data_IF_358563961238
#
_entry.id   IF_358563961238
#
_cell.length_a   1.000
_cell.length_b   1.000
_cell.length_c   1.000
_cell.angle_alpha   90.00
_cell.angle_beta   90.00
_cell.angle_gamma   90.00
#
_symmetry.space_group_name_H-M   'P 1'
#
loop_
_entity.id
_entity.type
_entity.pdbx_description
1 polymer ?
#
# COMPACT_ATOMS: atom_id res chain seq x y z
N UNK A 1 -0.10 -21.93 8.62
CA UNK A 1 -0.53 -22.74 7.21
C UNK A 1 -1.03 -22.07 6.25
N UNK A 2 -0.27 -21.03 4.92
CA UNK A 2 -1.18 -20.77 4.23
C UNK A 2 -0.21 -20.41 2.96
N UNK A 3 0.98 -21.12 3.26
CA UNK A 3 1.74 -21.02 2.18
C UNK A 3 1.64 -21.61 0.65
N UNK A 4 0.85 -22.36 0.73
CA UNK A 4 0.40 -23.51 -0.66
C UNK A 4 -1.13 -23.03 -1.20
N UNK A 5 -1.45 -21.89 -0.73
CA UNK A 5 -3.00 -21.35 -1.23
C UNK A 5 -2.29 -19.98 -2.31
N UNK A 6 -0.84 -19.03 -1.80
CA UNK A 6 -1.15 -18.23 -2.73
C UNK A 6 -0.21 -18.22 -3.75
N UNK A 7 0.81 -19.53 -3.91
CA UNK A 7 1.27 -19.94 -5.47
C UNK A 7 0.05 -19.56 -6.58
N UNK A 8 -1.34 -20.46 -6.43
CA UNK A 8 -2.05 -20.04 -7.59
C UNK A 8 -2.55 -18.77 -8.07
N UNK A 9 -2.94 -17.97 -6.91
CA UNK A 9 -3.09 -16.51 -7.31
C UNK A 9 -1.75 -15.80 -7.65
N UNK A 10 -0.58 -15.93 -6.65
CA UNK A 10 0.73 -15.51 -7.41
C UNK A 10 0.88 -15.38 -9.02
N UNK A 11 0.61 -16.53 -9.57
CA UNK A 11 1.12 -16.96 -10.89
C UNK A 11 -0.46 -16.83 -11.83
N UNK A 12 -1.74 -16.12 -11.20
CA UNK A 12 -2.70 -15.45 -11.71
C UNK A 12 -2.48 -14.13 -12.48
N UNK A 13 -2.02 -13.67 -10.84
CA UNK A 13 -1.49 -12.03 -10.65
C UNK A 13 -0.42 -11.97 -12.19
N UNK A 14 0.40 -12.50 -11.89
CA UNK A 14 1.93 -12.42 -13.19
C UNK A 14 1.46 -12.65 -14.14
N UNK A 15 0.36 -13.25 -14.66
CA UNK A 15 -0.51 -13.64 -15.62
C UNK A 15 -1.73 -12.36 -16.11
N UNK A 16 -1.92 -11.31 -15.09
CA UNK A 16 -2.72 -10.32 -15.29
C UNK A 16 -2.54 -9.05 -16.36
N UNK A 17 -3.25 -8.27 -16.81
CA UNK A 17 -3.21 -7.38 -18.14
C UNK A 17 -2.48 -6.24 -17.76
N UNK A 18 -1.97 -5.73 -16.27
CA UNK A 18 -1.36 -5.36 -15.79
C UNK A 18 0.04 -5.20 -15.68
N UNK A 19 0.30 -6.50 -15.28
CA UNK A 19 1.90 -7.43 -14.80
C UNK A 19 2.09 -7.35 -16.56
N UNK A 20 1.69 -8.01 -17.11
CA UNK A 20 1.88 -8.17 -19.20
C UNK A 20 2.26 -6.79 -19.92
N UNK A 21 1.96 -5.82 -19.21
CA UNK A 21 2.05 -4.60 -19.46
C UNK A 21 3.11 -4.10 -18.83
N UNK A 22 3.34 -4.23 -18.16
CA UNK A 22 4.82 -3.84 -17.21
C UNK A 22 5.95 -4.96 -17.83
N UNK A 23 5.60 -5.91 -18.26
CA UNK A 23 6.49 -7.02 -18.99
C UNK A 23 7.28 -6.11 -20.22
N UNK A 24 6.13 -5.39 -20.66
CA UNK A 24 6.55 -4.56 -22.10
C UNK A 24 8.06 -3.82 -22.00
N UNK A 25 8.05 -3.25 -20.75
CA UNK A 25 9.36 -2.61 -20.37
C UNK A 25 10.92 -3.27 -19.95
N UNK A 26 10.70 -4.11 -20.22
CA UNK A 26 12.22 -5.50 -19.81
C UNK A 26 12.69 -5.15 -21.23
N UNK A 27 13.84 -5.18 -21.54
CA UNK A 27 14.28 -4.99 -22.39
C UNK A 27 14.30 -6.67 -23.29
N UNK A 28 14.00 -6.37 -24.48
CA UNK A 28 14.48 -7.78 -25.45
C UNK A 28 15.63 -8.22 -25.34
N UNK A 29 16.78 -7.99 -25.04
CA UNK A 29 17.81 -8.87 -25.50
C UNK A 29 18.52 -9.19 -24.40
N UNK A 30 17.51 -9.08 -23.00
CA UNK A 30 18.14 -10.14 -21.44
C UNK A 30 17.74 -11.48 -21.32
N UNK A 31 16.10 -12.19 -21.90
CA UNK A 31 16.07 -13.25 -21.52
C UNK A 31 15.41 -13.69 -20.27
N UNK A 32 15.56 -11.91 -19.34
CA UNK A 32 15.35 -12.00 -18.05
C UNK A 32 13.95 -12.11 -17.77
N UNK A 33 12.79 -12.62 -17.45
CA UNK A 33 11.85 -12.58 -17.03
C UNK A 33 11.52 -11.94 -15.56
N UNK A 34 10.34 -11.30 -16.16
CA UNK A 34 10.21 -10.01 -14.39
C UNK A 34 9.21 -11.33 -13.38
N UNK A 35 10.56 -11.48 -12.49
CA UNK A 35 9.41 -12.33 -11.50
C UNK A 35 8.95 -11.31 -10.45
N UNK A 36 8.00 -11.77 -9.66
CA UNK A 36 7.23 -11.74 -8.51
C UNK A 36 8.24 -10.62 -7.57
N UNK A 37 9.34 -11.00 -7.36
CA UNK A 37 10.16 -10.60 -5.78
C UNK A 37 10.77 -9.23 -7.01
N UNK A 38 10.95 -9.31 -8.34
CA UNK A 38 11.48 -7.98 -8.95
C UNK A 38 10.65 -6.85 -8.88
N UNK A 39 9.18 -7.11 -9.49
CA UNK A 39 8.44 -6.54 -9.14
C UNK A 39 7.99 -5.49 -8.02
N UNK A 40 8.28 -6.23 -6.59
CA UNK A 40 8.22 -6.39 -5.35
C UNK A 40 9.43 -5.41 -4.40
N UNK A 41 10.38 -5.55 -5.07
CA UNK A 41 11.59 -4.80 -4.80
C UNK A 41 11.50 -3.14 -5.29
N UNK A 42 10.30 -2.61 -5.63
CA UNK A 42 10.14 -1.71 -6.42
C UNK A 42 11.54 -1.15 -6.92
N UNK A 43 12.40 -1.97 -7.82
CA UNK A 43 13.58 -1.29 -8.33
C UNK A 43 13.03 -0.94 -9.45
N UNK A 44 12.61 -2.03 -10.44
CA UNK A 44 11.87 -2.22 -11.48
C UNK A 44 10.65 -1.18 -11.91
N UNK A 45 9.84 -0.98 -10.77
CA UNK A 45 8.58 -0.17 -11.08
C UNK A 45 9.65 1.56 -10.90
N UNK A 46 10.48 1.70 -9.86
CA UNK A 46 11.14 2.85 -10.35
C UNK A 46 11.90 3.35 -11.35
N UNK A 47 12.34 2.02 -12.01
CA UNK A 47 13.17 2.34 -13.24
C UNK A 47 11.82 2.86 -14.57
N UNK A 48 11.19 2.53 -14.59
CA UNK A 48 9.51 2.56 -15.52
C UNK A 48 9.48 4.42 -14.93
N UNK A 49 9.67 4.39 -14.07
CA UNK A 49 8.66 5.73 -13.61
C UNK A 49 10.05 6.76 -13.76
N UNK A 50 11.41 6.31 -13.76
CA UNK A 50 12.53 7.20 -14.03
C UNK A 50 12.24 7.51 -15.77
N UNK A 51 12.00 6.15 -16.56
CA UNK A 51 11.81 6.25 -18.18
C UNK A 51 10.32 7.24 -18.50
N UNK A 52 9.27 7.50 -17.76
CA UNK A 52 8.40 8.19 -17.54
C UNK A 52 9.07 9.53 -17.67
N UNK A 53 9.63 9.86 -16.59
CA UNK A 53 9.53 11.18 -15.77
C UNK A 53 11.36 11.25 -15.83
N UNK A 54 12.17 11.35 -17.37
CA UNK A 54 13.39 12.15 -16.79
C UNK A 54 13.98 12.53 -16.22
N UNK A 55 13.35 13.70 -15.88
CA UNK A 55 13.67 15.17 -14.57
C UNK A 55 13.96 14.73 -13.46
N UNK A 56 13.19 13.85 -13.33
CA UNK A 56 13.00 12.88 -11.35
C UNK A 56 14.40 12.39 -11.79
N UNK A 57 15.15 13.26 -10.79
CA UNK A 57 16.77 12.34 -10.71
C UNK A 57 16.43 11.59 -9.81
N UNK A 58 17.03 9.87 -9.92
CA UNK A 58 16.31 8.75 -9.41
C UNK A 58 17.93 8.59 -8.39
N UNK A 59 17.47 9.81 -7.46
CA UNK A 59 18.88 9.20 -6.21
C UNK A 59 18.31 8.32 -5.19
N UNK A 60 18.75 7.56 -4.98
CA UNK A 60 18.45 6.43 -3.69
C UNK A 60 17.57 5.19 -3.71
N UNK A 61 17.67 4.11 -5.50
CA UNK A 61 17.29 3.25 -5.65
C UNK A 61 18.56 2.36 -5.35
N UNK A 62 18.30 1.61 -4.11
CA UNK A 62 19.15 0.67 -4.14
C UNK A 62 18.77 -0.57 -4.53
N UNK A 63 19.50 -1.70 -5.35
CA UNK A 63 19.82 -3.08 -5.95
C UNK A 63 19.84 -4.39 -4.61
N UNK A 64 19.82 -3.60 -3.79
CA UNK A 64 20.09 -5.06 -2.24
C UNK A 64 18.82 -6.29 -2.02
N UNK A 65 18.39 -6.94 -3.40
CA UNK A 65 17.21 -8.08 -3.08
C UNK A 65 16.78 -7.99 -1.95
N UNK A 66 15.41 -8.44 -1.39
CA UNK A 66 15.10 -9.19 -0.64
C UNK A 66 15.16 -8.55 1.34
N UNK A 67 15.41 -7.06 1.54
CA UNK A 67 16.02 -6.14 2.58
C UNK A 67 14.21 -5.79 2.57
N UNK A 68 13.21 -5.72 3.45
CA UNK A 68 12.03 -5.33 3.85
C UNK A 68 11.88 -3.56 4.08
N UNK A 69 13.12 -3.32 4.41
CA UNK A 69 13.51 -1.67 5.10
C UNK A 69 13.99 -1.17 3.68
N UNK A 70 14.50 -1.88 2.57
CA UNK A 70 15.00 -1.17 1.61
C UNK A 70 13.97 -1.26 0.57
N UNK A 71 13.30 -2.31 0.07
CA UNK A 71 11.65 -2.37 -0.16
C UNK A 71 10.78 -1.58 -0.02
N UNK A 72 10.72 -1.12 1.36
CA UNK A 72 10.04 0.08 1.50
C UNK A 72 10.35 1.37 1.42
N UNK A 73 11.56 1.75 1.62
CA UNK A 73 12.47 2.59 1.14
C UNK A 73 11.65 3.01 -0.69
N UNK A 74 12.38 1.68 -1.33
CA UNK A 74 12.47 1.85 -2.90
C UNK A 74 10.51 2.20 -3.33
N UNK A 75 9.57 1.56 -2.71
CA UNK A 75 8.36 1.37 -2.90
C UNK A 75 7.63 3.18 -2.34
N UNK A 76 8.83 3.58 -1.24
CA UNK A 76 8.24 4.91 -0.98
C UNK A 76 8.24 5.98 -1.50
N UNK A 77 9.65 5.90 -2.33
CA UNK A 77 10.03 6.84 -3.59
C UNK A 77 9.16 6.52 -4.40
N UNK A 78 8.72 5.34 -5.20
CA UNK A 78 7.77 5.41 -5.89
C UNK A 78 6.59 6.02 -5.51
N UNK A 79 6.06 5.65 -4.89
CA UNK A 79 4.79 6.21 -4.45
C UNK A 79 4.83 8.05 -3.97
N UNK A 80 6.21 8.66 -3.77
CA UNK A 80 6.14 9.69 -4.14
C UNK A 80 7.00 10.64 -5.44
N UNK A 81 6.98 9.45 -5.99
CA UNK A 81 7.27 10.37 -7.55
C UNK A 81 6.28 11.02 -8.28
N UNK A 82 4.98 9.31 -7.89
CA UNK A 82 3.85 9.17 -8.76
C UNK A 82 3.24 10.49 -8.11
N UNK A 83 3.04 10.69 -7.07
CA UNK A 83 2.56 11.79 -6.77
C UNK A 83 3.12 12.94 -7.10
N UNK A 84 3.96 13.52 -6.93
CA UNK A 84 4.50 15.03 -7.35
C UNK A 84 4.13 14.49 -8.74
N UNK A 85 4.41 14.11 -9.53
CA UNK A 85 4.14 13.92 -10.57
C UNK A 85 2.81 14.23 -11.23
N UNK A 86 1.27 13.47 -10.58
CA UNK A 86 0.41 14.11 -10.69
C UNK A 86 -0.05 15.64 -10.13
N UNK A 87 0.40 15.89 -9.10
CA UNK A 87 0.86 17.20 -9.25
C UNK A 87 1.17 18.23 -9.86
N UNK A 88 2.51 18.00 -9.94
CA UNK A 88 2.99 18.86 -10.88
C UNK A 88 3.21 19.45 -11.79
N UNK A 89 2.96 17.75 -12.92
CA UNK A 89 3.08 17.87 -13.99
C UNK A 89 1.43 18.50 -14.78
N UNK A 90 0.56 17.22 -13.98
CA UNK A 90 -0.92 17.09 -14.65
C UNK A 90 -1.90 18.18 -14.03
N UNK A 91 -1.16 18.86 -13.21
CA UNK A 91 -2.14 19.47 -12.11
C UNK A 91 -3.61 18.67 -11.91
N UNK A 92 -3.39 17.72 -11.12
CA UNK A 92 -4.30 16.07 -10.69
C UNK A 92 -3.99 15.67 -9.53
N UNK A 93 -4.80 15.76 -7.87
CA UNK A 93 -5.13 14.79 -7.16
C UNK A 93 -5.36 13.52 -7.03
N UNK A 94 -4.94 12.49 -6.82
CA UNK A 94 -4.82 11.00 -6.84
C UNK A 94 -5.92 10.87 -5.67
N UNK A 95 -7.17 10.59 -5.50
CA UNK A 95 -8.19 10.69 -4.92
C UNK A 95 -8.04 8.98 -4.12
N UNK A 96 -7.74 8.09 -5.48
CA UNK A 96 -7.68 6.85 -4.97
C UNK A 96 -6.66 6.57 -3.67
N UNK A 97 -6.57 5.55 -2.78
CA UNK A 97 -5.84 4.99 -1.58
C UNK A 97 -4.78 4.53 -2.01
N UNK A 98 -3.59 5.22 -1.94
CA UNK A 98 -2.37 5.28 -2.14
C UNK A 98 -1.41 3.68 -1.47
N UNK A 99 -0.56 2.69 -2.68
CA UNK A 99 -0.47 1.54 -2.00
C UNK A 99 0.00 1.68 -0.31
N UNK A 100 -0.54 0.77 0.17
CA UNK A 100 0.34 0.87 1.71
C UNK A 100 2.24 0.40 1.43
N UNK A 101 2.64 0.98 1.38
CA UNK A 101 4.40 0.58 1.50
C UNK A 101 4.83 0.13 2.74
N UNK A 102 4.52 0.03 3.70
CA UNK A 102 4.90 -0.89 4.73
C UNK A 102 4.37 -2.53 4.80
N UNK A 103 2.64 -2.96 4.00
CA UNK A 103 2.54 -3.34 3.98
C UNK A 103 3.12 -4.97 3.17
N UNK A 104 3.41 -3.81 1.75
CA UNK A 104 4.33 -4.50 0.47
C UNK A 104 5.89 -4.68 0.97
N UNK A 105 5.72 -3.81 2.03
CA UNK A 105 7.41 -4.38 2.64
C UNK A 105 7.52 -5.26 3.60
N UNK A 106 6.66 -5.78 4.68
CA UNK A 106 6.83 -6.55 5.94
C UNK A 106 6.23 -7.75 5.05
N UNK A 107 4.81 -7.64 4.46
CA UNK A 107 4.47 -8.74 4.25
C UNK A 107 4.15 -9.18 2.90
N UNK A 108 5.18 -9.26 2.25
CA UNK A 108 5.10 -9.56 0.65
C UNK A 108 4.16 -10.57 0.02
N UNK A 109 3.77 -11.71 1.06
CA UNK A 109 2.76 -12.96 0.64
C UNK A 109 1.55 -12.85 1.20
N UNK A 110 0.99 -11.84 1.70
CA UNK A 110 -0.24 -12.20 2.06
C UNK A 110 -1.41 -11.71 0.98
N UNK A 111 -2.30 -12.10 0.78
CA UNK A 111 -3.77 -11.89 -0.14
C UNK A 111 -4.03 -10.38 -0.45
N UNK A 112 -3.81 -9.90 0.53
CA UNK A 112 -3.62 -8.55 0.59
C UNK A 112 -2.65 -7.47 -0.35
N UNK A 113 -2.14 -8.08 -0.31
CA UNK A 113 -0.19 -7.80 -1.01
C UNK A 113 -0.80 -7.21 -2.82
N UNK A 114 -1.63 -8.74 -3.05
CA UNK A 114 -1.87 -8.53 -4.44
C UNK A 114 -2.80 -7.36 -4.95
N UNK A 115 -4.03 -6.97 -4.13
CA UNK A 115 -4.90 -5.56 -3.99
C UNK A 115 -4.07 -4.78 -3.93
N UNK A 116 -3.04 -4.65 -2.96
CA UNK A 116 -2.23 -3.00 -2.80
C UNK A 116 -1.40 -3.22 -4.43
N UNK A 117 -0.62 -4.29 -4.64
CA UNK A 117 0.35 -4.19 -6.04
C UNK A 117 -0.78 -3.62 -7.69
N UNK A 118 -1.75 -4.38 -7.69
CA UNK A 118 -2.81 -3.82 -8.21
C UNK A 118 -3.31 -2.38 -8.40
N UNK A 119 -3.37 -2.41 -7.29
CA UNK A 119 -3.79 -0.47 -7.34
C UNK A 119 -2.54 0.66 -7.35
N UNK A 120 -0.88 -0.02 -7.27
CA UNK A 120 0.33 0.47 -7.03
C UNK A 120 0.16 0.56 -8.88
N UNK A 121 0.51 -0.73 -9.80
CA UNK A 121 0.10 -0.98 -11.35
C UNK A 121 -1.03 -0.39 -11.57
N UNK A 122 -2.38 0.43 -11.71
CA UNK A 122 -2.95 0.79 -11.81
C UNK A 122 -3.12 2.35 -11.92
N UNK A 123 -2.30 2.56 -10.47
CA UNK A 123 -1.87 4.50 -10.69
C UNK A 123 -0.69 4.49 -11.99
N UNK A 124 -0.01 3.30 -11.59
CA UNK A 124 1.68 3.56 -12.38
C UNK A 124 1.17 3.22 -14.23
N UNK A 125 0.24 2.64 -14.59
CA UNK A 125 -0.60 2.66 -16.14
C UNK A 125 -1.42 3.61 -16.20
N UNK A 126 -2.12 4.06 -15.04
CA UNK A 126 -2.75 6.07 -15.51
C UNK A 126 -1.61 7.11 -16.00
N UNK A 127 -0.46 6.96 -14.89
CA UNK A 127 0.90 8.03 -15.12
C UNK A 127 1.39 8.04 -16.44
N UNK A 128 1.43 6.33 -16.69
CA UNK A 128 1.89 6.20 -17.83
C UNK A 128 1.49 6.79 -19.28
N UNK A 129 -0.07 6.58 -19.05
CA UNK A 129 -0.86 7.33 -20.48
C UNK A 129 -0.52 9.21 -20.21
N UNK A 130 -1.48 9.37 -19.40
CA UNK A 130 -1.09 10.53 -18.89
C UNK A 130 0.59 12.24 -18.92
N UNK A 131 1.39 11.05 -19.10
CA UNK A 131 2.66 11.26 -19.81
C UNK A 131 2.75 11.78 -21.05
N UNK A 132 2.03 11.29 -21.88
CA UNK A 132 2.70 10.25 -23.04
C UNK A 132 2.00 11.80 -24.15
N UNK A 133 1.85 12.99 -24.00
CA UNK A 133 1.38 13.89 -25.08
C UNK A 133 2.46 14.37 -25.65
N UNK A 134 3.89 13.60 -25.41
CA UNK A 134 5.26 14.23 -26.57
C UNK A 134 5.99 12.45 -26.85
N UNK A 135 5.46 11.32 -26.11
CA UNK A 135 6.00 10.06 -27.04
C UNK A 135 4.54 9.22 -27.07
N UNK A 136 3.54 9.82 -26.91
CA UNK A 136 2.39 8.60 -27.62
C UNK A 136 2.25 7.45 -27.96
N UNK A 137 2.92 7.61 -28.97
CA UNK A 137 3.33 6.73 -30.47
C UNK A 137 4.44 5.41 -30.00
N UNK A 138 5.15 5.95 -29.22
CA UNK A 138 6.18 4.26 -28.51
C UNK A 138 4.73 3.50 -27.93
N UNK A 139 4.37 4.18 -27.10
CA UNK A 139 3.51 2.84 -26.25
C UNK A 139 2.29 2.82 -26.09
N UNK A 140 1.66 3.61 -27.21
CA UNK A 140 0.23 2.99 -27.96
C UNK A 140 1.03 1.91 -29.11
N UNK A 141 2.10 2.01 -29.36
CA UNK A 141 2.31 0.62 -30.48
C UNK A 141 2.85 -0.93 -29.23
N UNK A 142 3.53 -0.17 -28.36
CA UNK A 142 3.80 -1.05 -27.26
C UNK A 142 2.39 -2.01 -26.12
N UNK A 143 1.23 -1.11 -26.40
CA UNK A 143 0.07 -1.14 -26.03
C UNK A 143 -0.56 -2.28 -27.21
N UNK A 144 -0.02 -1.90 -28.65
CA UNK A 144 -0.62 -2.26 -29.79
C UNK A 144 0.45 -3.87 -29.93
N UNK A 145 1.15 -4.31 -29.13
CA UNK A 145 2.05 -5.29 -29.73
C UNK A 145 1.05 -6.45 -28.63
N UNK A 146 0.19 -6.19 -27.44
CA UNK A 146 -0.54 -6.97 -26.51
C UNK A 146 -1.46 -7.64 -27.44
N UNK A 147 -2.08 -9.11 -27.02
CA UNK A 147 -2.90 -9.80 -27.16
C UNK A 147 -4.50 -8.54 -26.85
N UNK A 148 -5.56 -9.07 -27.68
CA UNK A 148 -6.89 -8.50 -27.72
C UNK A 148 -7.62 -8.28 -26.21
N UNK A 149 -7.24 -9.47 -25.67
CA UNK A 149 -8.31 -9.59 -24.68
C UNK A 149 -7.47 -8.36 -23.05
N UNK A 150 -6.02 -8.53 -23.20
CA UNK A 150 -5.23 -7.81 -22.77
C UNK A 150 -5.43 -6.44 -22.81
N UNK A 151 -5.55 -5.90 -24.31
CA UNK A 151 -5.38 -4.54 -24.83
C UNK A 151 -7.21 -4.12 -24.28
N UNK A 152 -8.00 -4.58 -24.03
CA UNK A 152 -10.15 -4.44 -23.31
C UNK A 152 -9.31 -3.96 -21.93
N UNK A 153 -8.87 -5.30 -21.25
CA UNK A 153 -8.74 -4.76 -19.97
C UNK A 153 -7.73 -3.82 -19.49
N UNK A 154 -6.63 -3.61 -20.05
CA UNK A 154 -6.08 -2.19 -20.17
C UNK A 154 -6.81 -0.78 -20.44
N UNK A 155 -7.65 -0.82 -21.14
CA UNK A 155 -8.49 -0.21 -21.81
C UNK A 155 -9.83 0.37 -20.40
N UNK A 156 -10.11 -0.80 -19.73
CA UNK A 156 -11.30 -0.73 -18.80
C UNK A 156 -10.54 -0.13 -17.58
N UNK A 157 -9.29 -0.40 -16.94
CA UNK A 157 -8.27 0.16 -16.02
C UNK A 157 -8.22 1.29 -16.45
N UNK A 158 -8.03 1.91 -17.52
CA UNK A 158 -7.88 3.66 -17.95
C UNK A 158 -9.06 3.86 -17.44
N UNK A 159 -9.83 3.46 -18.64
CA UNK A 159 -11.41 4.03 -18.03
C UNK A 159 -11.65 4.36 -16.63
N UNK A 160 -11.45 3.35 -15.85
CA UNK A 160 -12.12 3.54 -14.35
C UNK A 160 -11.46 4.18 -13.65
N UNK A 161 -9.91 4.82 -13.91
CA UNK A 161 -9.47 5.37 -13.54
C UNK A 161 -9.68 6.71 -14.08
N UNK A 162 -9.45 7.10 -15.02
CA UNK A 162 -9.83 8.75 -15.50
C UNK A 162 -11.23 9.55 -15.79
N UNK A 163 -12.31 8.40 -15.77
CA UNK A 163 -13.80 8.83 -16.09
C UNK A 163 -14.19 8.95 -14.90
N UNK A 164 -13.73 8.88 -14.10
CA UNK A 164 -14.60 9.25 -12.67
C UNK A 164 -13.62 10.13 -11.78
N UNK A 165 -15.02 11.12 -11.49
CA UNK A 165 -13.91 12.15 -10.06
C UNK A 165 -13.83 12.07 -9.52
N UNK A 166 -14.26 10.96 -8.37
CA UNK A 166 -14.28 10.34 -7.35
C UNK A 166 -12.63 9.93 -6.97
N UNK A 167 -11.69 9.22 -8.64
CA UNK A 167 -10.63 9.02 -8.74
C UNK A 167 -9.85 9.37 -8.70
N UNK A 168 -9.84 11.01 -9.31
CA UNK A 168 -8.92 12.11 -9.64
C UNK A 168 -9.21 12.85 -9.60
N UNK A 169 -9.19 14.71 -8.88
CA UNK A 169 -9.05 15.43 -9.21
C UNK A 169 -8.48 16.48 -9.67
N UNK A 170 -9.14 17.24 -11.25
CA UNK A 170 -8.58 17.57 -11.80
C UNK A 170 -8.33 19.43 -10.73
N UNK A 171 -7.16 20.12 -11.09
CA UNK A 171 -7.17 21.21 -9.96
C UNK A 171 -6.98 22.66 -11.42
N UNK A 172 -6.69 21.41 -12.67
CA UNK A 172 -6.87 23.19 -13.80
C UNK A 172 -8.10 24.22 -13.69
N UNK A 173 -8.95 23.94 -13.16
CA UNK A 173 -9.66 24.82 -12.66
C UNK A 173 -9.41 25.70 -11.66
N UNK A 174 -8.43 25.76 -11.03
CA UNK A 174 -8.18 26.87 -10.05
C UNK A 174 -7.82 27.71 -10.55
N UNK A 175 -7.28 27.32 -11.73
CA UNK A 175 -6.54 28.46 -12.78
C UNK A 175 -7.24 28.91 -13.79
N UNK A 176 -8.45 28.30 -13.90
CA UNK A 176 -9.79 29.21 -14.72
C UNK A 176 -10.10 30.29 -14.29
N UNK A 177 -10.27 31.19 -15.30
CA UNK A 177 -10.52 32.26 -15.36
C UNK A 177 -11.89 32.82 -15.43
N UNK A 178 -12.77 31.92 -15.92
CA UNK A 178 -14.27 32.18 -16.47
C UNK A 178 -14.68 30.26 -16.31
N UNK A 179 -15.56 30.03 -15.16
CA UNK A 179 -16.45 28.72 -15.03
C UNK A 179 -17.58 29.07 -15.09
N UNK A 180 -18.42 28.29 -16.01
CA UNK A 180 -20.00 28.20 -16.09
C UNK A 180 -20.62 27.99 -14.30
N UNK A 181 -21.30 28.63 -13.92
CA UNK A 181 -21.56 29.05 -12.26
C UNK A 181 -22.12 27.52 -11.97
N UNK A 182 -23.04 26.90 -13.12
CA UNK A 182 -23.36 25.11 -13.02
C UNK A 182 -22.49 24.05 -12.61
N UNK A 183 -21.10 24.23 -13.64
CA UNK A 183 -19.88 23.97 -12.66
C UNK A 183 -19.09 24.29 -12.05
N UNK A 184 -19.52 25.20 -11.45
CA UNK A 184 -18.58 25.62 -10.17
C UNK A 184 -19.29 25.16 -9.14
N UNK A 185 -21.04 24.76 -9.21
CA UNK A 185 -21.72 24.46 -7.93
C UNK A 185 -21.33 22.96 -8.00
N UNK A 186 -21.38 22.34 -9.44
CA UNK A 186 -20.99 20.96 -9.13
C UNK A 186 -19.63 20.21 -8.53
N UNK A 187 -18.56 21.27 -9.36
CA UNK A 187 -17.39 21.44 -8.18
C UNK A 187 -17.21 21.35 -7.12
N UNK A 188 -17.67 22.41 -6.55
CA UNK A 188 -18.01 23.01 -5.41
C UNK A 188 -18.74 21.95 -4.66
N UNK A 189 -19.89 21.08 -4.64
CA UNK A 189 -20.68 19.69 -3.99
C UNK A 189 -19.50 18.46 -3.66
N UNK A 190 -18.78 18.42 -4.95
CA UNK A 190 -18.14 17.47 -5.35
C UNK A 190 -16.70 17.49 -4.17
N UNK A 191 -16.09 18.24 -3.75
CA UNK A 191 -14.77 19.17 -3.33
C UNK A 191 -15.91 19.18 -1.98
N UNK A 192 -16.77 19.45 -1.35
CA UNK A 192 -17.57 19.00 -0.05
C UNK A 192 -17.66 17.63 0.62
N UNK A 193 -18.12 17.14 -0.52
CA UNK A 193 -17.89 15.53 -0.42
C UNK A 193 -16.66 14.93 -0.12
N UNK A 194 -15.79 15.55 -0.78
CA UNK A 194 -13.93 15.27 -0.41
C UNK A 194 -13.84 15.44 0.59
N UNK A 195 -14.04 16.58 1.01
CA UNK A 195 -13.61 17.31 2.88
C UNK A 195 -14.22 16.55 3.45
N UNK A 196 -15.78 16.00 3.94
CA UNK A 196 -16.16 15.83 4.71
C UNK A 196 -15.56 13.64 4.75
N UNK A 197 -15.43 13.23 3.58
CA UNK A 197 -14.67 11.52 3.41
C UNK A 197 -13.56 11.92 4.25
N UNK A 198 -12.20 12.71 3.99
CA UNK A 198 -11.04 13.24 4.53
C UNK A 198 -11.54 12.94 5.93
N UNK A 199 -12.46 14.28 6.66
CA UNK A 199 -12.54 14.37 7.69
C UNK A 199 -12.88 12.88 8.56
N UNK A 200 -14.03 12.34 8.08
CA UNK A 200 -14.17 10.75 8.42
C UNK A 200 -13.14 9.90 8.63
N UNK A 201 -11.97 10.35 7.82
CA UNK A 201 -11.12 9.36 7.24
C UNK A 201 -10.01 9.73 8.63
N UNK A 202 -10.07 10.84 8.93
CA UNK A 202 -8.63 11.54 9.68
C UNK A 202 -9.22 11.24 11.23
N UNK A 203 -10.52 10.82 11.15
CA UNK A 203 -10.97 10.57 13.05
C UNK A 203 -11.14 9.20 12.68
N UNK A 204 -10.99 8.87 12.09
CA UNK A 204 -11.29 6.87 12.37
C UNK A 204 -9.58 6.46 12.26
N UNK A 205 -8.92 7.24 11.74
CA UNK A 205 -7.12 7.21 11.61
C UNK A 205 -6.76 7.27 13.49
N UNK A 206 -7.40 8.44 13.68
CA UNK A 206 -7.20 8.85 14.73
C UNK A 206 -7.45 7.66 15.80
N UNK A 207 -8.51 7.43 15.89
CA UNK A 207 -8.97 6.14 17.02
C UNK A 207 -8.57 5.13 16.79
N UNK A 208 -7.72 4.68 15.46
CA UNK A 208 -7.04 3.48 15.02
C UNK A 208 -5.45 3.15 15.55
N UNK A 209 -4.91 4.45 15.43
CA UNK A 209 -4.24 5.12 16.16
C UNK A 209 -4.03 5.13 17.84
N UNK A 210 -4.78 5.77 17.94
CA UNK A 210 -5.70 5.20 19.63
C UNK A 210 -5.72 3.80 20.15
N UNK A 211 -5.99 3.23 19.54
CA UNK A 211 -6.23 1.86 20.13
C UNK A 211 -4.95 1.02 20.03
N UNK A 212 -4.00 1.11 18.51
CA UNK A 212 -2.99 0.38 18.36
C UNK A 212 -1.87 1.23 19.79
N UNK A 213 -1.97 1.95 20.05
CA UNK A 213 -1.34 2.75 21.21
C UNK A 213 -1.66 1.83 22.17
N UNK A 214 -2.62 1.88 22.92
CA UNK A 214 -3.37 1.12 23.69
C UNK A 214 -2.68 -0.43 23.97
N UNK A 215 -3.32 -0.89 22.75
CA UNK A 215 -2.47 -2.44 22.49
C UNK A 215 -0.94 -2.52 22.95
N UNK A 216 -0.01 -1.29 22.07
CA UNK A 216 1.15 -1.46 22.84
C UNK A 216 1.41 -1.33 23.88
N UNK A 217 0.55 -0.35 24.65
CA UNK A 217 1.01 -0.24 26.11
C UNK A 217 1.19 -1.40 27.02
N UNK A 218 -0.53 -1.99 26.37
CA UNK A 218 -1.15 -3.38 27.67
C UNK A 218 0.06 -4.92 27.31
N UNK A 219 0.31 -4.38 25.74
CA UNK A 219 1.53 -6.08 25.53
C UNK A 219 2.58 -5.46 26.13
N UNK A 220 3.28 -4.25 26.16
CA UNK A 220 4.73 -3.77 26.96
C UNK A 220 4.85 -3.98 28.45
N UNK A 221 3.94 -4.21 28.98
CA UNK A 221 3.13 -4.19 30.30
C UNK A 221 3.14 -5.65 31.06
N UNK A 222 4.37 -6.45 30.57
CA UNK A 222 4.69 -7.26 32.22
C UNK A 222 6.44 -7.82 31.84
N UNK A 223 7.12 -6.95 31.77
CA UNK A 223 8.69 -7.28 31.13
C UNK A 223 9.94 -6.63 31.63
N UNK A 224 9.34 -5.01 32.46
CA UNK A 224 10.78 -4.26 32.51
C UNK A 224 10.52 -4.27 33.91
N UNK A 225 10.96 -4.88 34.41
CA UNK A 225 12.29 -4.83 35.66
C UNK A 225 12.07 -4.65 37.29
N UNK A 226 12.60 -5.09 38.22
CA UNK A 226 12.78 -5.22 39.91
C UNK A 226 13.02 -3.86 40.27
N UNK A 227 12.31 -3.81 41.33
CA UNK A 227 13.19 -3.07 42.63
C UNK A 227 12.93 -1.40 42.75
N UNK A 228 12.39 -0.45 43.22
CA UNK A 228 12.60 0.44 44.15
C UNK A 228 11.50 1.13 44.50
N UNK A 229 11.09 1.21 46.12
CA UNK A 229 10.10 1.84 47.13
C UNK A 229 10.13 3.43 47.18
N UNK A 230 8.58 3.81 46.97
CA UNK A 230 8.08 5.01 46.99
C UNK A 230 7.70 6.18 45.92
N UNK A 231 6.33 6.25 46.12
CA UNK A 231 5.77 7.21 46.92
C UNK A 231 4.24 6.96 45.99
N UNK A 232 3.17 7.11 47.54
CA UNK A 232 1.97 6.98 47.92
C UNK A 232 1.31 8.21 46.38
N UNK A 233 0.18 7.23 45.78
CA UNK A 233 -1.50 7.35 46.04
C UNK A 233 -1.99 6.60 44.86
N UNK A 234 -3.22 6.73 45.21
CA UNK A 234 -4.52 5.45 44.37
C UNK A 234 -5.17 3.81 44.91
N UNK A 235 -6.06 4.41 45.20
CA UNK A 235 -6.71 2.57 45.48
C UNK A 235 -6.60 1.48 45.98
N UNK A 236 -6.71 0.64 46.84
CA UNK A 236 -5.87 -0.53 47.12
C UNK A 236 -7.16 -1.68 45.87
N UNK A 237 -8.27 -1.07 45.86
CA UNK A 237 -8.95 -1.85 45.48
C UNK A 237 -9.67 -2.56 44.53
N UNK A 238 -8.94 -1.76 43.52
CA UNK A 238 -9.06 -2.55 41.80
C UNK A 238 -7.68 -3.39 41.80
N UNK A 239 -6.35 -3.04 42.02
CA UNK A 239 -5.44 -3.69 41.87
C UNK A 239 -4.81 -5.14 42.94
N UNK A 240 -6.16 -5.01 43.68
CA UNK A 240 -5.68 -6.43 44.47
C UNK A 240 -6.65 -7.58 43.54
N UNK A 241 -7.74 -7.21 42.89
CA UNK A 241 -8.41 -8.17 42.52
C UNK A 241 -8.13 -8.56 40.69
N UNK A 242 -7.31 -7.66 39.88
CA UNK A 242 -6.04 -8.03 38.94
C UNK A 242 -4.94 -8.66 39.15
N UNK A 243 -4.27 -8.76 40.08
CA UNK A 243 -3.14 -9.52 40.84
C UNK A 243 -4.13 -10.76 41.44
N UNK A 244 -4.79 -10.88 41.75
CA UNK A 244 -5.77 -12.13 42.20
C UNK A 244 -6.51 -12.98 41.00
N UNK A 245 -6.70 -11.98 39.65
CA UNK A 245 -7.01 -13.31 38.45
C UNK A 245 -5.90 -13.49 38.25
N UNK A 246 -4.55 -12.61 37.90
CA UNK A 246 -3.42 -13.00 37.04
C UNK A 246 -2.75 -14.17 38.34
N UNK A 247 -3.33 -14.59 39.54
CA UNK A 247 -2.24 -15.72 40.08
C UNK A 247 -3.40 -17.10 39.58
N UNK A 248 -4.52 -16.81 39.75
CA UNK A 248 -5.27 -17.38 38.83
C UNK A 248 -5.08 -18.48 37.23
N UNK A 249 -4.81 -16.79 36.82
CA UNK A 249 -4.24 -17.88 35.68
C UNK A 249 -3.14 -18.27 35.23
N UNK A 250 -2.23 -17.68 36.51
CA UNK A 250 -0.82 -18.16 36.41
C UNK A 250 -0.83 -20.04 35.99
N UNK A 251 -1.39 -19.84 37.40
CA UNK A 251 -1.85 -21.44 37.87
C UNK A 251 -2.37 -22.11 37.03
N UNK A 252 -3.91 -21.94 36.22
CA UNK A 252 -4.40 -22.75 35.20
C UNK A 252 -3.42 -22.63 33.71
N UNK A 253 -2.67 -21.88 33.42
CA UNK A 253 -1.14 -22.36 32.55
C UNK A 253 -0.49 -23.09 32.78
N UNK A 254 0.31 -22.90 33.89
CA UNK A 254 0.83 -23.91 34.81
C UNK A 254 0.28 -25.43 34.81
N UNK A 255 -0.97 -25.66 35.04
CA UNK A 255 -1.46 -27.07 34.91
C UNK A 255 -1.52 -27.29 33.24
N UNK A 256 -2.17 -26.29 32.52
CA UNK A 256 -2.42 -26.72 31.21
C UNK A 256 -0.90 -27.50 30.67
N UNK A 257 0.17 -26.70 30.72
CA UNK A 257 1.64 -27.12 30.47
C UNK A 257 1.82 -28.36 30.91
N UNK A 258 1.76 -28.73 32.08
CA UNK A 258 2.05 -29.59 32.83
C UNK A 258 1.04 -30.81 32.37
N UNK A 259 -0.53 -30.85 31.82
CA UNK A 259 -0.93 -31.56 30.70
C UNK A 259 -0.63 -32.06 29.69
N UNK A 260 0.05 -30.86 28.78
CA UNK A 260 0.48 -31.38 27.78
C UNK A 260 1.92 -32.29 27.66
N UNK A 261 2.59 -31.89 28.55
CA UNK A 261 4.12 -32.71 28.95
C UNK A 261 4.12 -34.03 29.51
N UNK A 262 2.76 -34.37 30.06
CA UNK A 262 2.34 -35.82 30.37
C UNK A 262 1.85 -36.46 28.73
N UNK A 263 1.09 -35.79 27.96
CA UNK A 263 0.50 -36.12 27.14
C UNK A 263 1.57 -36.89 25.91
N UNK A 264 2.86 -35.80 25.84
CA UNK A 264 3.97 -36.04 25.15
C UNK A 264 5.03 -37.06 25.87
N UNK A 265 4.67 -37.37 27.02
CA UNK A 265 5.37 -38.79 27.77
C UNK A 265 4.67 -40.42 27.23
N UNK A 266 3.34 -40.09 26.72
CA UNK A 266 2.36 -41.33 26.90
C UNK A 266 2.42 -41.68 25.55
N UNK A 267 3.12 -41.04 24.82
CA UNK A 267 3.36 -40.52 22.97
C UNK A 267 4.85 -41.27 22.59
#
# INVERSE_FOLDING_TARGET
MESGVFLPYLEQFMLSPLVTWVKTFVANDAGMQLDFSELLDGVFLNDIMTQINPSATPQGVNKVKSDPSQRIHNLSLLVRQIKTYYLDNLRQLIMIPLPNVLLLGKTPYCGITQAVLTNSLEILIVLHLHFQCEKKEEYIERIQTLDFDTKAAIAVHIQELTHSQDNMLDLQWLEASELHPDELEVMARNMALHLRRLLDQRDTQLETITELMQEREGVVSPLSSPSSPHSASYCPSMQQQQAGAQQHLAVELADSKAKIRRLRQEL
#
